data_IF_353649286987
#
_entry.id   IF_353649286987
#
_cell.length_a   1.000
_cell.length_b   1.000
_cell.length_c   1.000
_cell.angle_alpha   90.00
_cell.angle_beta   90.00
_cell.angle_gamma   90.00
#
_symmetry.space_group_name_H-M   'P 1'
#
loop_
_entity.id
_entity.type
_entity.pdbx_description
1 polymer ?
#
# COMPACT_ATOMS: atom_id res chain seq x y z
N UNK A 1 -14.37 -28.25 -49.64
CA UNK A 1 -14.90 -29.00 -48.12
C UNK A 1 -14.30 -28.49 -47.11
N UNK A 2 -14.60 -27.56 -45.98
CA UNK A 2 -14.33 -26.97 -44.83
C UNK A 2 -14.29 -27.81 -43.52
N UNK A 3 -13.13 -28.11 -42.69
CA UNK A 3 -13.49 -28.68 -41.50
C UNK A 3 -12.25 -28.01 -40.59
N UNK A 4 -12.15 -26.88 -40.42
CA UNK A 4 -12.76 -26.62 -38.13
C UNK A 4 -11.60 -27.06 -38.12
N UNK A 5 -10.40 -26.64 -37.45
CA UNK A 5 -9.87 -26.80 -36.21
C UNK A 5 -10.03 -26.21 -35.09
N UNK A 6 -10.82 -27.05 -34.12
CA UNK A 6 -10.95 -26.38 -32.87
C UNK A 6 -9.72 -26.67 -31.74
N UNK A 7 -9.26 -25.67 -31.66
CA UNK A 7 -8.40 -25.40 -30.97
C UNK A 7 -8.83 -24.99 -29.38
N UNK A 8 -9.27 -26.27 -28.51
CA UNK A 8 -9.76 -26.14 -27.20
C UNK A 8 -8.33 -25.57 -26.40
N UNK A 9 -8.29 -24.25 -26.24
CA UNK A 9 -7.82 -23.07 -25.81
C UNK A 9 -8.58 -23.44 -24.36
N UNK A 10 -8.60 -24.59 -23.62
CA UNK A 10 -8.45 -24.29 -22.28
C UNK A 10 -7.96 -23.41 -21.15
N UNK A 11 -8.57 -22.40 -21.15
CA UNK A 11 -7.98 -21.77 -20.00
C UNK A 11 -8.12 -22.14 -18.87
N UNK A 12 -7.37 -23.19 -18.02
CA UNK A 12 -7.28 -23.43 -17.04
C UNK A 12 -7.86 -22.04 -16.02
N UNK A 13 -8.32 -21.21 -16.24
CA UNK A 13 -8.47 -20.48 -14.71
C UNK A 13 -8.39 -21.29 -13.37
N UNK A 14 -7.65 -21.50 -12.80
CA UNK A 14 -7.34 -22.36 -11.46
C UNK A 14 -8.74 -21.41 -10.64
N UNK A 15 -9.68 -22.10 -10.12
CA UNK A 15 -10.33 -21.71 -8.92
C UNK A 15 -9.50 -21.77 -7.86
N UNK A 16 -8.82 -20.48 -7.72
CA UNK A 16 -8.30 -19.61 -6.92
C UNK A 16 -9.37 -19.94 -5.79
N UNK A 17 -9.68 -20.76 -4.68
CA UNK A 17 -10.68 -20.92 -3.59
C UNK A 17 -10.52 -19.54 -2.87
N UNK A 18 -11.62 -18.93 -2.48
CA UNK A 18 -11.74 -17.82 -1.83
C UNK A 18 -10.72 -17.75 -0.18
N UNK A 19 -9.66 -17.91 -0.26
CA UNK A 19 -8.81 -17.11 0.45
C UNK A 19 -8.23 -15.85 0.10
N UNK A 20 -9.06 -14.93 0.69
CA UNK A 20 -8.61 -13.27 0.56
C UNK A 20 -7.06 -12.84 0.14
N UNK A 21 -6.67 -13.37 -1.03
CA UNK A 21 -5.50 -12.61 -1.41
C UNK A 21 -4.72 -11.31 -0.41
N UNK A 22 -4.27 -11.80 0.20
CA UNK A 22 -2.99 -10.02 0.10
C UNK A 22 -2.36 -9.49 -0.85
N UNK A 23 -3.15 -8.97 -1.66
CA UNK A 23 -2.23 -8.42 -3.24
C UNK A 23 -1.89 -6.58 -2.61
N UNK A 24 -1.37 -6.49 -3.37
CA UNK A 24 -0.72 -5.08 -3.85
C UNK A 24 -0.64 -4.69 -5.22
N UNK A 25 -1.27 -3.70 -5.62
CA UNK A 25 -1.47 -3.44 -6.93
C UNK A 25 -0.96 -1.95 -6.89
N UNK A 26 -0.96 -1.20 -8.67
CA UNK A 26 -0.81 -0.17 -8.81
C UNK A 26 0.50 0.39 -8.46
N UNK A 27 1.48 -0.03 -7.62
CA UNK A 27 3.05 0.68 -7.65
C UNK A 27 3.77 0.14 -8.72
N UNK A 28 3.96 -1.06 -9.83
CA UNK A 28 4.31 -1.27 -10.72
C UNK A 28 4.98 -0.30 -11.26
N UNK A 29 5.76 0.19 -11.55
CA UNK A 29 6.70 1.13 -12.25
C UNK A 29 6.78 2.79 -11.54
N UNK A 30 5.73 2.71 -10.19
CA UNK A 30 6.48 3.82 -9.31
C UNK A 30 7.82 3.64 -8.47
N UNK A 31 7.85 5.10 -8.36
CA UNK A 31 9.24 5.28 -7.97
C UNK A 31 9.54 4.73 -6.33
N UNK A 32 8.02 4.76 -5.49
CA UNK A 32 8.30 4.33 -4.38
C UNK A 32 7.13 3.17 -4.71
N UNK A 33 7.05 2.17 -3.70
CA UNK A 33 6.31 0.97 -3.80
C UNK A 33 6.11 0.04 -2.98
N UNK A 34 5.16 -0.04 -2.69
CA UNK A 34 4.69 -0.78 -1.06
C UNK A 34 4.57 -2.41 -1.84
N UNK A 35 5.62 -2.88 -1.08
CA UNK A 35 6.11 -4.56 -1.42
C UNK A 35 5.45 -5.46 -0.71
N UNK A 36 5.23 -4.95 0.63
CA UNK A 36 3.82 -5.91 0.99
C UNK A 36 3.58 -5.18 2.69
N UNK A 37 2.46 -5.81 3.45
CA UNK A 37 1.92 -5.32 4.19
C UNK A 37 1.35 -6.32 4.93
N UNK A 38 0.86 -6.11 6.06
CA UNK A 38 0.36 -6.47 6.96
C UNK A 38 -0.16 -6.10 8.52
N UNK A 39 -0.95 -6.79 9.83
CA UNK A 39 -1.51 -6.27 10.46
C UNK A 39 -0.81 -6.65 11.35
N UNK A 40 -0.05 -5.94 12.83
CA UNK A 40 0.57 -6.45 13.15
C UNK A 40 -0.35 -7.16 14.88
N UNK A 41 0.44 -7.40 15.54
CA UNK A 41 -0.16 -8.35 16.81
C UNK A 41 -0.49 -6.79 17.58
N UNK A 42 -0.63 -5.41 17.43
CA UNK A 42 -0.70 -4.61 18.16
C UNK A 42 -1.61 -4.06 17.87
N UNK A 43 -2.65 -4.81 16.71
CA UNK A 43 -3.75 -3.95 15.77
C UNK A 43 -2.90 -2.67 14.85
N UNK A 44 -1.71 -2.84 14.28
CA UNK A 44 -1.54 -1.57 13.67
C UNK A 44 -1.34 -2.26 12.00
N UNK A 45 -1.40 -1.55 11.50
CA UNK A 45 -1.26 -1.86 9.65
C UNK A 45 0.52 -1.40 9.58
N UNK A 46 1.08 -2.52 9.48
CA UNK A 46 2.79 -2.78 8.93
C UNK A 46 2.48 -2.74 7.64
N UNK A 47 2.94 -1.37 6.89
CA UNK A 47 3.12 -1.06 5.66
C UNK A 47 4.91 -1.39 5.10
N UNK A 48 5.47 -2.28 4.45
CA UNK A 48 6.78 -2.49 3.81
C UNK A 48 6.74 -1.21 2.48
N UNK A 49 7.27 -0.71 1.99
CA UNK A 49 7.33 0.68 1.51
C UNK A 49 9.19 0.73 1.08
N UNK A 50 9.36 0.23 -0.51
CA UNK A 50 10.43 0.31 -1.17
C UNK A 50 10.96 1.29 -2.18
N UNK A 51 11.90 2.35 -1.54
CA UNK A 51 12.26 3.33 -2.76
C UNK A 51 12.98 2.41 -3.63
N UNK A 52 12.22 2.14 -5.29
CA UNK A 52 12.74 1.22 -6.24
C UNK A 52 13.44 1.83 -6.64
N UNK A 53 14.24 3.04 -7.06
CA UNK A 53 15.22 4.18 -7.76
C UNK A 53 15.81 4.41 -6.71
N UNK A 54 16.69 4.76 -7.92
CA UNK A 54 18.35 5.34 -7.55
C UNK A 54 18.07 7.07 -6.61
N UNK A 55 18.91 7.38 -5.85
CA UNK A 55 18.62 8.42 -5.19
C UNK A 55 17.85 8.26 -3.85
N UNK A 56 18.12 9.22 -2.83
CA UNK A 56 17.50 8.89 -1.28
C UNK A 56 15.77 9.34 -1.42
N UNK A 57 15.02 9.08 -0.97
CA UNK A 57 13.67 9.68 -0.63
C UNK A 57 13.67 9.90 0.40
N UNK A 58 12.83 11.25 0.42
CA UNK A 58 11.94 11.85 1.78
C UNK A 58 10.82 11.51 1.74
N UNK A 59 10.52 10.33 2.47
CA UNK A 59 8.89 10.19 2.62
C UNK A 59 7.94 11.19 3.71
N UNK A 60 7.03 11.82 3.25
CA UNK A 60 6.65 13.26 4.04
C UNK A 60 5.39 12.75 4.76
N UNK A 61 4.48 11.30 3.47
CA UNK A 61 2.79 11.79 3.68
C UNK A 61 2.77 10.02 3.48
N UNK A 62 2.10 9.38 4.56
CA UNK A 62 1.55 7.99 3.99
C UNK A 62 -0.11 8.23 4.11
N UNK A 63 -1.21 8.25 3.31
CA UNK A 63 -2.30 8.19 3.19
C UNK A 63 -2.84 6.78 2.88
N UNK A 64 -3.75 6.36 3.89
CA UNK A 64 -4.54 5.01 3.72
C UNK A 64 -6.47 5.50 3.64
N UNK A 65 -6.80 4.61 2.57
CA UNK A 65 -8.08 4.85 2.40
C UNK A 65 -8.75 3.83 2.19
N UNK A 66 -9.96 3.63 2.87
CA UNK A 66 -10.45 2.12 2.58
C UNK A 66 -11.76 2.65 1.57
N UNK A 67 -12.56 1.23 1.27
CA UNK A 67 -13.66 1.77 0.42
C UNK A 67 -14.90 2.08 0.95
N UNK A 68 -14.82 2.31 2.36
CA UNK A 68 -16.05 2.71 3.58
C UNK A 68 -15.81 4.37 3.95
N UNK A 69 -14.99 4.72 3.09
CA UNK A 69 -14.52 6.30 3.16
C UNK A 69 -13.74 6.55 3.97
N UNK A 70 -12.91 5.57 5.27
CA UNK A 70 -12.25 6.05 6.02
C UNK A 70 -11.38 6.11 5.83
N UNK A 71 -10.61 7.17 6.39
CA UNK A 71 -9.45 7.71 5.79
C UNK A 71 -8.51 7.91 6.79
N UNK A 72 -7.28 7.33 6.73
CA UNK A 72 -6.02 7.21 7.79
C UNK A 72 -5.13 8.29 6.71
N UNK A 73 -4.40 9.54 7.68
CA UNK A 73 -3.31 10.55 6.94
C UNK A 73 -2.24 10.68 8.09
N UNK A 74 -1.01 10.06 8.05
CA UNK A 74 -0.18 10.63 8.59
C UNK A 74 0.42 11.35 7.85
N UNK A 75 -0.40 13.04 8.54
CA UNK A 75 0.41 14.12 8.00
C UNK A 75 1.30 14.69 9.17
N UNK A 76 2.57 15.02 8.68
CA UNK A 76 3.72 14.81 9.32
C UNK A 76 3.77 16.64 9.31
N UNK A 77 3.40 17.29 8.22
CA UNK A 77 3.21 18.87 8.05
C UNK A 77 1.96 19.13 8.13
N UNK A 78 1.90 19.33 9.57
CA UNK A 78 0.60 20.61 10.26
C UNK A 78 1.16 21.21 11.12
N UNK A 79 1.81 22.70 10.63
CA UNK A 79 2.73 24.17 11.66
C UNK A 79 1.80 24.06 12.90
N UNK A 80 2.99 23.30 13.65
CA UNK A 80 2.46 23.72 15.10
C UNK A 80 2.13 22.92 16.12
N UNK A 81 2.27 21.50 15.36
CA UNK A 81 2.36 20.38 16.69
C UNK A 81 3.23 19.30 16.62
N UNK A 82 3.90 19.64 17.86
CA UNK A 82 5.11 18.33 18.17
C UNK A 82 5.29 16.66 17.18
N UNK A 83 6.16 16.35 16.46
CA UNK A 83 6.24 15.56 15.66
C UNK A 83 5.84 13.86 16.46
N UNK A 84 4.18 13.30 16.63
CA UNK A 84 3.88 12.29 17.27
C UNK A 84 4.04 10.79 16.37
N UNK A 85 5.75 11.04 15.70
CA UNK A 85 6.16 10.30 15.30
C UNK A 85 5.70 9.38 14.17
N UNK A 86 4.95 9.88 13.02
CA UNK A 86 4.97 9.67 11.57
C UNK A 86 6.12 9.47 10.81
N UNK A 87 5.95 9.36 10.03
CA UNK A 87 7.68 8.90 9.13
C UNK A 87 7.72 9.61 7.63
N UNK A 88 8.53 11.27 8.54
CA UNK A 88 9.17 11.99 7.56
C UNK A 88 10.74 11.33 7.78
N UNK A 89 10.89 9.85 7.04
CA UNK A 89 12.07 8.78 7.09
C UNK A 89 12.59 8.92 5.60
N UNK A 90 14.19 9.12 5.44
CA UNK A 90 15.16 9.14 4.79
C UNK A 90 15.07 7.48 4.36
N UNK A 91 14.43 7.12 2.38
CA UNK A 91 14.81 5.66 2.40
C UNK A 91 15.74 5.79 1.48
N UNK A 92 17.01 5.10 1.58
CA UNK A 92 18.22 4.88 0.60
C UNK A 92 17.53 3.79 -0.72
N UNK A 93 18.58 4.14 -1.56
CA UNK A 93 18.41 3.85 -3.20
C UNK A 93 18.09 2.02 -3.09
N UNK A 94 17.29 1.83 -3.03
CA UNK A 94 16.65 0.15 -3.24
C UNK A 94 16.44 -0.26 -1.29
N UNK A 95 16.36 0.75 -0.91
CA UNK A 95 15.86 0.13 0.40
C UNK A 95 14.44 0.33 0.73
N UNK A 96 14.02 -0.95 1.62
CA UNK A 96 12.38 -0.89 2.16
C UNK A 96 12.74 -0.03 3.59
N UNK A 97 11.68 0.56 3.89
CA UNK A 97 11.11 0.92 5.35
C UNK A 97 9.83 0.33 5.91
N UNK A 98 9.40 0.00 7.11
CA UNK A 98 8.16 -0.05 7.74
C UNK A 98 7.67 0.89 8.00
N UNK A 99 6.21 1.39 7.39
CA UNK A 99 5.30 2.10 8.39
C UNK A 99 4.70 1.51 8.99
N UNK A 100 4.51 2.06 10.16
CA UNK A 100 3.15 1.83 10.97
C UNK A 100 2.17 2.34 10.75
N UNK A 101 0.83 2.03 10.85
CA UNK A 101 -0.42 3.33 10.95
C UNK A 101 -1.72 2.12 11.86
N UNK A 102 -1.78 3.05 13.04
CA UNK A 102 -2.35 2.81 13.88
C UNK A 102 -3.88 2.37 13.52
N UNK A 103 -4.67 1.49 14.42
CA UNK A 103 -5.64 1.64 14.03
C UNK A 103 -6.32 0.62 13.14
N UNK A 104 -5.99 -0.49 13.17
CA UNK A 104 -6.24 -1.38 11.84
C UNK A 104 -6.23 -2.96 12.76
N UNK A 105 -7.47 -4.05 12.06
CA UNK A 105 -7.23 -5.51 13.10
C UNK A 105 -7.36 -6.49 11.83
N UNK A 106 -7.42 -8.10 11.92
CA UNK A 106 -7.61 -8.69 11.04
C UNK A 106 -9.15 -8.92 10.86
N UNK A 107 -9.63 -9.25 9.87
CA UNK A 107 -10.81 -9.47 9.71
C UNK A 107 -10.64 -10.68 8.57
N UNK A 108 -12.40 -11.58 8.79
CA UNK A 108 -12.43 -12.47 8.17
C UNK A 108 -12.72 -12.22 6.77
N UNK A 109 -13.28 -11.02 6.03
CA UNK A 109 -13.93 -10.59 4.95
C UNK A 109 -12.97 -9.43 4.75
N UNK A 110 -12.38 -9.73 2.91
CA UNK A 110 -11.35 -9.19 2.48
C UNK A 110 -11.84 -7.33 1.77
N UNK A 111 -10.97 -6.46 2.25
CA UNK A 111 -11.24 -5.24 2.18
C UNK A 111 -9.94 -4.78 1.22
N UNK A 112 -10.36 -3.88 0.61
CA UNK A 112 -9.36 -2.71 -0.62
C UNK A 112 -9.17 -1.49 0.14
N UNK A 113 -8.28 -1.23 0.36
CA UNK A 113 -7.53 0.64 0.41
C UNK A 113 -6.40 0.58 -0.23
N UNK A 114 -7.25 1.81 -0.93
CA UNK A 114 -5.75 2.55 -1.73
C UNK A 114 -4.92 3.36 -0.46
N UNK A 115 -3.69 3.27 -1.18
CA UNK A 115 -2.32 3.84 -0.32
C UNK A 115 -1.74 4.71 -0.90
N UNK A 116 -1.40 5.93 -0.58
CA UNK A 116 -0.88 6.97 -1.23
C UNK A 116 0.25 7.51 -0.62
N UNK A 117 1.42 7.58 -0.98
CA UNK A 117 2.98 7.61 -0.60
C UNK A 117 3.48 9.39 -1.59
N UNK A 118 3.55 10.33 -0.56
CA UNK A 118 4.07 11.35 -0.44
C UNK A 118 5.22 11.67 -0.30
N UNK A 119 6.07 11.71 -1.40
CA UNK A 119 7.73 11.82 -0.94
C UNK A 119 8.42 13.26 -1.50
N UNK A 120 9.07 13.45 -1.45
CA UNK A 120 10.38 14.58 -1.66
C UNK A 120 11.59 13.74 -2.61
N UNK A 121 12.13 13.96 -3.71
CA UNK A 121 13.26 13.70 -4.15
C UNK A 121 14.10 14.83 -5.30
N UNK A 122 15.54 14.47 -4.98
CA UNK A 122 16.35 15.74 -5.94
C UNK A 122 15.91 17.15 -5.94
N UNK A 123 15.36 17.45 -5.17
CA UNK A 123 14.48 19.55 -4.98
C UNK A 123 13.35 19.22 -5.50
N UNK A 124 12.62 17.68 -6.46
CA UNK A 124 11.10 17.63 -6.80
C UNK A 124 10.70 17.77 -5.17
N UNK A 125 9.08 18.36 -4.92
CA UNK A 125 8.55 17.93 -3.76
C UNK A 125 7.10 17.94 -3.81
N UNK A 126 6.65 16.92 -3.43
CA UNK A 126 4.75 16.55 -3.50
C UNK A 126 4.65 15.34 -4.31
N UNK A 127 5.68 14.63 -4.75
CA UNK A 127 5.81 13.39 -5.66
C UNK A 127 4.63 12.75 -5.02
N UNK A 128 4.27 12.08 -5.47
CA UNK A 128 3.31 10.89 -5.48
C UNK A 128 2.88 9.20 -5.83
N UNK A 129 3.39 8.61 -5.59
CA UNK A 129 3.04 7.08 -5.81
C UNK A 129 1.79 6.39 -4.89
N UNK A 130 0.44 6.21 -5.88
CA UNK A 130 -0.59 5.41 -5.40
C UNK A 130 -0.73 3.72 -5.83
N UNK A 131 -1.27 3.52 -5.12
CA UNK A 131 -1.50 2.05 -5.53
C UNK A 131 -2.56 1.24 -4.51
N UNK A 132 -3.10 -0.07 -4.38
CA UNK A 132 -4.13 -0.59 -3.79
C UNK A 132 -3.36 -1.79 -3.56
N UNK A 133 -3.77 -2.10 -1.94
CA UNK A 133 -3.81 -3.04 -1.06
C UNK A 133 -5.40 -3.26 -0.46
N UNK A 134 -5.18 -4.65 -0.76
CA UNK A 134 -6.50 -5.58 -0.93
C UNK A 134 -5.96 -7.17 0.26
N UNK A 135 -7.14 -7.21 1.46
CA UNK A 135 -6.88 -8.26 2.21
C UNK A 135 -7.73 -8.45 3.19
N UNK A 136 -7.35 -9.63 4.25
CA UNK A 136 -8.21 -9.90 5.66
C UNK A 136 -7.62 -9.11 6.72
N UNK A 137 -8.15 -7.23 6.08
CA UNK A 137 -7.89 -6.34 6.82
C UNK A 137 -9.24 -4.99 7.35
N UNK A 138 -9.53 -4.79 8.23
CA UNK A 138 -10.63 -3.54 8.49
C UNK A 138 -9.64 -2.45 9.47
N UNK A 139 -9.91 -1.35 9.16
CA UNK A 139 -9.61 -0.33 9.67
C UNK A 139 -10.39 -0.14 10.98
N UNK A 140 -10.32 0.39 11.86
CA UNK A 140 -10.67 0.84 13.41
C UNK A 140 -11.42 1.84 13.63
N UNK A 141 -12.88 1.88 13.61
CA UNK A 141 -13.51 3.72 13.63
C UNK A 141 -12.71 3.90 14.94
N UNK A 142 -11.94 4.71 14.86
CA UNK A 142 -11.51 5.38 16.54
C UNK A 142 -12.72 6.92 16.97
N UNK A 143 -13.76 6.65 16.65
CA UNK A 143 -14.74 7.56 17.77
C UNK A 143 -14.17 8.12 18.90
#
# INVERSE_FOLDING_TARGET
>A
MLLVVTVIGGLIFSIVQDQSLEQVSGFEGEEMQVENFGVSSDNNLSLQVLNARRGTVELTNVTVEGEDGMKYTDTEYMEGLEPMGGPVADIGSQESMEIVIPDFNNTESGQSFEVKLVYNREGLTNLASQGRITGTLSMLNTD
#
